data_IF_063453375567
#
_entry.id   IF_063453375567
#
_cell.length_a   1.000
_cell.length_b   1.000
_cell.length_c   1.000
_cell.angle_alpha   90.00
_cell.angle_beta   90.00
_cell.angle_gamma   90.00
#
_symmetry.space_group_name_H-M   'P 1'
#
loop_
_entity.id
_entity.type
_entity.pdbx_description
1 polymer ?
#
# COMPACT_ATOMS: atom_id res chain seq x y z
N UNK A 1 -21.07 -18.90 -19.28
CA UNK A 1 -20.67 -17.48 -19.70
C UNK A 1 -19.42 -18.23 -19.09
N UNK A 2 -18.29 -17.33 -20.15
CA UNK A 2 -16.92 -17.36 -19.86
C UNK A 2 -16.03 -17.22 -18.44
N UNK A 3 -15.93 -18.31 -17.33
CA UNK A 3 -15.95 -18.17 -16.30
C UNK A 3 -13.90 -17.40 -15.94
N UNK A 4 -13.90 -15.94 -16.08
CA UNK A 4 -12.80 -15.44 -16.04
C UNK A 4 -12.12 -15.10 -16.99
N UNK A 5 -11.16 -14.36 -17.68
CA UNK A 5 -10.34 -13.51 -18.17
C UNK A 5 -8.97 -13.97 -17.24
N UNK A 6 -7.88 -14.75 -18.36
CA UNK A 6 -6.51 -14.94 -17.84
C UNK A 6 -5.86 -13.40 -18.40
N UNK A 7 -5.41 -13.17 -17.84
CA UNK A 7 -3.92 -11.80 -17.61
C UNK A 7 -2.69 -12.73 -17.93
N UNK A 8 -2.06 -11.92 -18.57
CA UNK A 8 -0.25 -12.53 -18.66
C UNK A 8 0.47 -11.52 -17.63
N UNK A 9 0.20 -10.77 -17.23
CA UNK A 9 1.21 -9.96 -15.98
C UNK A 9 -0.27 -9.44 -15.49
N UNK A 10 0.42 -9.31 -13.86
CA UNK A 10 -0.34 -7.86 -12.87
C UNK A 10 -0.47 -6.64 -12.95
N UNK A 11 0.68 -5.96 -14.00
CA UNK A 11 -0.05 -5.09 -15.11
C UNK A 11 -0.92 -4.80 -15.96
N UNK A 12 -1.26 -5.93 -16.44
CA UNK A 12 -2.07 -5.67 -17.04
C UNK A 12 -3.55 -6.08 -16.48
N UNK A 13 -3.66 -6.46 -15.38
CA UNK A 13 -4.64 -6.97 -14.72
C UNK A 13 -5.00 -5.44 -13.77
N UNK A 14 -3.88 -5.05 -13.48
CA UNK A 14 -4.26 -3.67 -13.10
C UNK A 14 -4.99 -2.78 -13.71
N UNK A 15 -4.13 -2.32 -15.43
CA UNK A 15 -4.78 -1.63 -16.27
C UNK A 15 -6.33 -1.97 -16.48
N UNK A 16 -6.81 -3.28 -16.67
CA UNK A 16 -8.23 -3.95 -16.78
C UNK A 16 -8.87 -3.34 -15.43
N UNK A 17 -8.61 -3.80 -14.40
CA UNK A 17 -9.62 -3.54 -13.22
C UNK A 17 -9.44 -1.62 -12.90
N UNK A 18 -8.02 -1.07 -13.14
CA UNK A 18 -7.94 0.23 -12.67
C UNK A 18 -6.98 0.85 -14.09
N UNK A 19 -8.56 1.01 -15.25
CA UNK A 19 -7.96 2.24 -16.25
C UNK A 19 -7.47 3.59 -15.78
N UNK A 20 -6.14 4.23 -16.51
CA UNK A 20 -5.31 5.62 -15.98
C UNK A 20 -6.52 6.85 -15.87
N UNK A 21 -7.79 6.39 -17.02
CA UNK A 21 -8.67 7.61 -17.13
C UNK A 21 -9.78 8.17 -16.54
N UNK A 22 -9.89 6.64 -15.02
CA UNK A 22 -11.05 6.83 -14.12
C UNK A 22 -10.26 7.27 -12.83
N UNK A 23 -9.22 7.45 -12.44
CA UNK A 23 -8.52 7.53 -11.28
C UNK A 23 -9.33 9.11 -10.19
N UNK A 24 -9.60 9.32 -11.33
CA UNK A 24 -10.45 10.80 -11.27
C UNK A 24 -11.88 10.75 -9.97
N UNK A 25 -12.71 9.56 -10.49
CA UNK A 25 -13.67 9.16 -10.25
C UNK A 25 -13.87 7.93 -9.16
N UNK A 26 -13.86 8.73 -7.82
CA UNK A 26 -13.72 7.78 -6.58
C UNK A 26 -15.28 7.28 -6.43
N UNK A 27 -15.96 7.43 -6.76
CA UNK A 27 -17.74 6.24 -7.15
C UNK A 27 -16.74 5.15 -7.75
N UNK A 28 -16.37 5.24 -9.13
CA UNK A 28 -16.03 3.67 -9.81
C UNK A 28 -14.81 2.98 -9.02
N UNK A 29 -13.44 3.94 -8.24
CA UNK A 29 -12.75 3.15 -7.75
C UNK A 29 -13.21 2.11 -6.45
N UNK A 30 -13.98 3.02 -5.80
CA UNK A 30 -14.54 2.19 -4.52
C UNK A 30 -15.45 1.04 -4.97
N UNK A 31 -15.85 0.32 -6.05
CA UNK A 31 -16.74 -0.35 -6.43
C UNK A 31 -15.64 -1.42 -6.76
N UNK A 32 -14.31 -1.47 -6.60
CA UNK A 32 -13.61 -2.07 -7.46
C UNK A 32 -12.68 -2.87 -6.28
N UNK A 33 -11.93 -4.03 -6.23
CA UNK A 33 -11.14 -4.41 -5.58
C UNK A 33 -10.58 -5.99 -6.37
N UNK A 34 -9.25 -5.65 -5.88
CA UNK A 34 -8.28 -6.94 -6.64
C UNK A 34 -7.96 -7.87 -4.96
N UNK A 35 -8.65 -8.77 -5.26
CA UNK A 35 -7.86 -10.19 -4.11
C UNK A 35 -6.68 -11.19 -4.79
N UNK A 36 -6.09 -11.17 -3.78
CA UNK A 36 -5.12 -12.51 -4.18
C UNK A 36 -4.99 -13.26 -2.71
N UNK A 37 -4.48 -14.45 -3.20
CA UNK A 37 -4.41 -15.44 -1.97
C UNK A 37 -3.27 -14.80 -1.13
N UNK A 38 -2.47 -14.33 -1.39
CA UNK A 38 -0.77 -13.88 -0.79
C UNK A 38 -0.55 -12.63 -0.39
N UNK A 39 -0.40 -12.13 0.43
CA UNK A 39 -0.03 -10.64 1.59
C UNK A 39 0.95 -9.56 0.64
N UNK A 40 2.08 -10.67 0.10
CA UNK A 40 3.54 -10.54 -0.66
C UNK A 40 2.60 -9.79 -1.94
N UNK A 41 1.55 -10.86 -2.39
CA UNK A 41 1.43 -10.12 -3.92
C UNK A 41 0.07 -8.68 -3.20
N UNK A 42 -0.49 -9.08 -2.76
CA UNK A 42 -1.66 -7.96 -2.06
C UNK A 42 -0.46 -6.46 -2.48
N UNK A 43 1.03 -6.21 -2.19
CA UNK A 43 1.38 -5.12 -1.51
C UNK A 43 2.20 -4.62 -2.15
N UNK A 44 2.72 -5.74 -3.38
CA UNK A 44 3.03 -5.42 -4.55
C UNK A 44 2.33 -4.63 -5.66
N UNK A 45 0.70 -5.40 -5.95
CA UNK A 45 -0.31 -4.56 -6.36
C UNK A 45 -0.41 -2.85 -5.61
N UNK A 46 -0.98 -3.01 -4.48
CA UNK A 46 -0.90 -1.93 -3.96
C UNK A 46 0.58 -0.79 -4.11
N UNK A 47 1.47 -1.19 -3.82
CA UNK A 47 2.34 -0.01 -4.56
C UNK A 47 2.33 0.50 -5.31
N UNK A 48 1.98 -0.62 -6.84
CA UNK A 48 2.03 -0.50 -8.30
C UNK A 48 1.09 0.52 -8.88
N UNK A 49 0.01 0.28 -8.14
CA UNK A 49 -1.01 1.12 -8.13
C UNK A 49 -1.23 2.34 -7.57
N UNK A 50 -0.68 2.57 -6.40
CA UNK A 50 -0.25 4.04 -5.45
C UNK A 50 0.63 4.87 -6.68
N UNK A 51 1.41 4.40 -6.77
CA UNK A 51 2.27 4.82 -8.20
C UNK A 51 1.62 5.44 -9.28
N UNK A 52 0.69 4.90 -9.79
CA UNK A 52 0.38 5.20 -10.77
C UNK A 52 -1.18 6.44 -10.62
N UNK A 53 -1.22 6.40 -9.90
CA UNK A 53 -2.21 7.26 -8.93
C UNK A 53 -1.71 8.45 -9.14
N UNK A 54 -2.90 9.49 -9.80
CA UNK A 54 -2.48 10.59 -10.08
C UNK A 54 -2.67 11.91 -8.42
N UNK A 55 -1.70 12.74 -8.28
CA UNK A 55 -1.61 13.20 -6.86
C UNK A 55 -0.63 13.52 -6.15
N UNK A 56 -0.38 14.22 -5.59
CA UNK A 56 1.09 14.46 -4.62
C UNK A 56 0.91 13.27 -3.79
N UNK A 57 2.04 12.74 -3.33
CA UNK A 57 2.75 12.07 -2.17
C UNK A 57 3.16 12.84 -1.27
N UNK A 58 2.02 11.98 0.03
CA UNK A 58 2.67 12.24 1.19
C UNK A 58 3.45 11.30 1.74
N UNK A 59 4.51 11.28 2.40
CA UNK A 59 5.08 10.80 3.60
C UNK A 59 4.65 11.06 4.76
N UNK A 60 4.38 10.11 5.80
CA UNK A 60 4.35 10.13 6.71
C UNK A 60 5.28 9.48 7.82
N UNK A 61 5.77 10.35 8.73
CA UNK A 61 6.73 9.15 9.17
C UNK A 61 6.41 8.55 10.85
N UNK A 62 5.92 7.41 11.41
CA UNK A 62 5.84 6.78 12.95
C UNK A 62 6.97 7.55 13.89
N UNK A 63 6.25 8.31 14.79
CA UNK A 63 7.38 8.56 15.66
C UNK A 63 7.14 7.40 16.76
N UNK A 64 8.15 6.57 16.60
CA UNK A 64 8.36 5.02 17.62
C UNK A 64 9.18 5.85 18.44
N UNK A 65 8.40 5.87 19.85
CA UNK A 65 9.17 6.42 21.19
C UNK A 65 8.85 5.69 22.06
N UNK A 66 10.23 4.93 23.04
CA UNK A 66 9.95 4.50 23.92
C UNK A 66 9.37 5.01 25.61
N UNK A 67 8.91 4.90 26.33
CA UNK A 67 8.57 5.94 27.09
C UNK A 67 9.34 5.08 28.64
N UNK A 68 10.10 4.51 28.64
CA UNK A 68 10.67 4.29 29.77
C UNK A 68 12.31 4.11 29.34
N UNK A 69 13.00 4.94 29.83
CA UNK A 69 14.36 5.35 29.59
C UNK A 69 15.02 4.10 29.66
N UNK A 70 15.18 3.22 30.62
CA UNK A 70 15.99 2.28 30.62
C UNK A 70 16.12 1.38 29.72
N UNK A 71 15.17 0.70 29.19
CA UNK A 71 14.32 0.51 27.75
C UNK A 71 14.98 0.91 26.34
N UNK A 72 15.24 2.25 26.70
CA UNK A 72 15.32 2.69 24.85
C UNK A 72 17.13 3.05 24.92
N UNK A 73 17.98 1.96 26.00
CA UNK A 73 19.06 1.53 25.21
C UNK A 73 18.90 0.36 24.98
N UNK A 74 18.00 -0.43 25.11
CA UNK A 74 17.77 -1.89 24.40
C UNK A 74 17.02 -1.84 23.31
N UNK A 75 16.57 -0.64 22.87
CA UNK A 75 16.09 -0.76 21.41
C UNK A 75 16.12 0.75 20.95
N UNK A 76 17.50 0.63 20.23
CA UNK A 76 17.69 1.90 19.43
C UNK A 76 16.34 2.24 18.59
N UNK A 77 16.69 3.86 18.47
CA UNK A 77 15.26 4.10 17.34
C UNK A 77 15.14 3.50 15.59
N UNK A 78 16.74 3.64 15.19
CA UNK A 78 17.40 2.79 14.33
C UNK A 78 16.70 1.42 14.13
N UNK A 79 16.68 1.07 15.55
CA UNK A 79 15.92 -0.44 15.36
C UNK A 79 15.04 -0.26 15.18
N UNK A 80 14.24 0.25 15.72
CA UNK A 80 12.43 0.63 15.77
C UNK A 80 11.90 0.63 14.68
N UNK A 81 12.51 2.07 14.04
CA UNK A 81 12.18 2.51 12.61
C UNK A 81 12.69 1.09 11.22
N UNK A 82 13.38 0.28 12.10
CA UNK A 82 13.44 -1.08 11.03
C UNK A 82 12.62 -2.09 10.89
N UNK A 83 11.73 -2.13 12.30
CA UNK A 83 10.34 -3.13 12.47
C UNK A 83 9.07 -3.19 10.90
N UNK A 84 9.57 -4.19 10.16
CA UNK A 84 8.78 -4.14 9.21
C UNK A 84 8.12 -5.31 9.52
N UNK A 85 6.62 -5.54 10.70
CA UNK A 85 5.78 -6.62 10.72
C UNK A 85 4.71 -6.71 9.95
N UNK A 86 4.24 -7.52 9.84
CA UNK A 86 2.61 -7.54 8.78
C UNK A 86 1.84 -6.93 9.73
N UNK A 87 1.91 -7.17 10.63
CA UNK A 87 0.52 -6.12 11.82
C UNK A 87 1.04 -5.13 12.02
N UNK A 88 2.30 -4.57 11.85
CA UNK A 88 2.59 -3.49 12.26
C UNK A 88 2.58 -1.82 10.66
N UNK A 89 1.95 -1.07 10.88
CA UNK A 89 2.58 0.06 9.79
C UNK A 89 3.67 0.22 9.99
N UNK A 90 4.59 0.11 8.20
CA UNK A 90 5.64 0.56 8.10
C UNK A 90 5.71 1.75 8.41
N UNK A 91 7.27 2.09 9.18
CA UNK A 91 7.84 3.77 9.68
C UNK A 91 7.23 4.41 8.49
N UNK A 92 7.39 4.20 7.74
CA UNK A 92 7.01 4.76 6.36
C UNK A 92 5.99 4.66 5.93
N UNK A 93 4.96 5.58 6.17
CA UNK A 93 3.58 5.66 5.76
C UNK A 93 3.67 6.60 4.34
N UNK A 94 3.46 6.00 3.11
CA UNK A 94 3.04 6.54 1.77
C UNK A 94 1.80 6.78 1.92
N UNK A 95 1.39 8.25 1.91
CA UNK A 95 -0.20 8.24 0.98
C UNK A 95 -0.44 9.11 -0.24
N UNK A 96 -1.44 9.30 -1.48
CA UNK A 96 -2.18 9.49 -2.23
C UNK A 96 -3.57 10.22 -1.97
N UNK A 97 -3.81 11.89 -1.93
CA UNK A 97 -5.77 11.97 -2.06
C UNK A 97 -6.10 10.88 -2.55
N UNK A 98 -6.97 10.60 -2.65
CA UNK A 98 -8.32 9.60 -3.29
C UNK A 98 -7.85 8.21 -3.06
N UNK A 99 -6.81 7.67 -2.56
CA UNK A 99 -6.23 6.77 -2.27
C UNK A 99 -7.13 5.62 -0.83
N UNK A 100 -8.07 4.88 -0.73
CA UNK A 100 -8.42 4.87 0.41
C UNK A 100 -8.12 3.33 1.31
#
# INVERSE_FOLDING_TARGET
MPCGQLVNSPDELLSKVYPQQIFKDQDWLSHRAILASRNDVVEKLNVTLQKQLPGQEYAYKSIDCILNDDEAVQYPIEFLNSIQTPDLQAHNLILKVGLQ
#
